data_IF_883675632671
#
_entry.id   IF_883675632671
#
_cell.length_a   1.000
_cell.length_b   1.000
_cell.length_c   1.000
_cell.angle_alpha   90.00
_cell.angle_beta   90.00
_cell.angle_gamma   90.00
#
_symmetry.space_group_name_H-M   'P 1'
#
loop_
_entity.id
_entity.type
_entity.pdbx_description
1 polymer ?
#
# COMPACT_ATOMS: atom_id res chain seq x y z
N UNK A 1 -6.39 -30.82 -8.91
CA UNK A 1 -5.53 -30.95 -7.58
C UNK A 1 -5.38 -29.61 -7.67
N UNK A 2 -5.10 -28.94 -6.73
CA UNK A 2 -4.53 -27.78 -5.94
C UNK A 2 -3.41 -28.23 -5.24
N UNK A 3 -2.30 -27.65 -5.15
CA UNK A 3 -0.90 -28.25 -4.67
C UNK A 3 -1.05 -27.32 -3.07
N UNK A 4 -0.29 -28.39 -2.09
CA UNK A 4 -0.58 -27.95 -1.17
C UNK A 4 -0.15 -26.57 -0.93
N UNK A 5 -0.64 -25.83 0.05
CA UNK A 5 -0.62 -24.49 0.60
C UNK A 5 1.18 -24.25 1.33
N UNK A 6 2.19 -24.31 0.66
CA UNK A 6 3.16 -23.89 1.31
C UNK A 6 3.01 -22.57 2.00
N UNK A 7 3.54 -22.66 3.22
CA UNK A 7 3.62 -21.71 4.60
C UNK A 7 3.36 -20.37 3.58
N UNK A 8 2.27 -19.25 4.10
CA UNK A 8 2.14 -18.25 3.27
C UNK A 8 3.50 -17.15 3.74
N UNK A 9 3.98 -17.33 2.72
CA UNK A 9 5.34 -15.91 2.47
C UNK A 9 4.49 -14.55 2.84
N UNK A 10 5.10 -14.09 3.59
CA UNK A 10 4.41 -12.15 4.02
C UNK A 10 5.00 -11.79 2.91
N UNK A 11 3.77 -11.24 2.05
CA UNK A 11 4.35 -10.40 0.76
C UNK A 11 5.10 -9.48 1.28
N UNK A 12 6.37 -9.11 0.58
CA UNK A 12 7.30 -7.56 1.34
C UNK A 12 6.46 -6.67 0.07
N UNK A 13 5.84 -5.41 0.62
CA UNK A 13 5.13 -4.89 -0.55
C UNK A 13 6.02 -3.92 -1.14
N UNK A 14 6.89 -3.74 -0.78
CA UNK A 14 8.62 -3.18 -1.28
C UNK A 14 8.75 -4.21 -2.62
N UNK A 15 8.53 -5.23 -3.23
CA UNK A 15 8.97 -6.13 -4.15
C UNK A 15 7.40 -6.13 -4.91
N UNK A 16 6.89 -5.17 -5.26
CA UNK A 16 4.86 -5.16 -5.73
C UNK A 16 5.03 -4.01 -6.20
N UNK A 17 4.23 -4.26 -6.89
CA UNK A 17 4.06 -3.58 -8.68
C UNK A 17 2.62 -3.20 -8.44
N UNK A 18 1.95 -1.95 -8.78
CA UNK A 18 0.73 -1.94 -9.01
C UNK A 18 0.56 -1.52 -11.01
N UNK A 19 -0.20 -1.87 -11.56
CA UNK A 19 -0.86 -1.37 -12.73
C UNK A 19 -2.37 -1.04 -13.19
N UNK A 20 -2.40 0.17 -13.67
CA UNK A 20 -3.23 0.86 -13.77
C UNK A 20 -3.98 1.42 -14.87
N UNK A 21 -5.16 0.38 -15.43
CA UNK A 21 -5.58 0.31 -16.73
C UNK A 21 -6.95 1.38 -17.00
N UNK A 22 -7.20 1.90 -18.46
CA UNK A 22 -8.27 2.63 -18.00
C UNK A 22 -9.87 1.92 -18.61
N UNK A 23 -9.48 0.52 -18.52
CA UNK A 23 -10.82 -0.43 -18.69
C UNK A 23 -10.66 -1.39 -17.48
N UNK A 24 -11.38 -1.89 -17.58
CA UNK A 24 -11.64 -3.27 -16.63
C UNK A 24 -10.35 -4.30 -17.57
N UNK A 25 -9.83 -5.08 -16.23
CA UNK A 25 -8.68 -5.97 -16.61
C UNK A 25 -9.61 -7.61 -16.89
N UNK A 26 -9.31 -7.66 -18.34
CA UNK A 26 -9.79 -9.02 -18.93
C UNK A 26 -8.46 -10.10 -18.89
N UNK A 27 -8.73 -11.71 -19.46
CA UNK A 27 -7.53 -12.12 -19.70
C UNK A 27 -6.35 -11.85 -20.53
N UNK A 28 -6.75 -11.20 -21.99
CA UNK A 28 -5.64 -10.83 -22.70
C UNK A 28 -4.95 -9.73 -22.44
N UNK A 29 -5.32 -8.36 -21.47
CA UNK A 29 -4.80 -7.73 -20.40
C UNK A 29 -3.53 -8.26 -20.00
N UNK A 30 -3.92 -9.43 -19.02
CA UNK A 30 -3.42 -10.20 -17.96
C UNK A 30 -2.58 -10.94 -18.50
N UNK A 31 -2.32 -11.72 -19.90
CA UNK A 31 -1.63 -12.61 -20.67
C UNK A 31 -0.30 -11.79 -21.07
N UNK A 32 -1.03 -10.62 -21.22
CA UNK A 32 0.22 -9.47 -22.31
C UNK A 32 1.10 -9.16 -21.29
N UNK A 33 0.64 -8.61 -19.79
CA UNK A 33 1.37 -7.72 -19.06
C UNK A 33 2.12 -9.07 -18.15
N UNK A 34 1.54 -10.01 -18.38
CA UNK A 34 1.94 -11.57 -17.23
C UNK A 34 3.01 -12.16 -18.12
N UNK A 35 3.36 -12.23 -18.88
CA UNK A 35 4.22 -12.74 -19.80
C UNK A 35 5.41 -12.09 -19.67
N UNK A 36 5.44 -10.86 -20.41
CA UNK A 36 6.54 -10.05 -20.03
C UNK A 36 7.78 -10.71 -18.95
N UNK A 37 6.95 -10.74 -17.95
CA UNK A 37 7.71 -10.78 -16.33
C UNK A 37 7.28 -12.22 -15.84
N UNK A 38 6.39 -13.19 -16.49
CA UNK A 38 5.86 -14.06 -15.34
C UNK A 38 7.17 -14.88 -14.78
N UNK A 39 8.28 -14.94 -15.09
CA UNK A 39 9.51 -15.38 -14.59
C UNK A 39 10.18 -14.93 -13.57
N UNK A 40 9.93 -13.70 -13.43
CA UNK A 40 10.07 -12.41 -12.17
C UNK A 40 9.17 -12.38 -11.14
N UNK A 41 7.97 -13.17 -11.01
CA UNK A 41 7.12 -13.16 -10.49
C UNK A 41 6.42 -14.27 -9.34
N UNK A 42 6.21 -14.06 -8.22
CA UNK A 42 5.72 -15.12 -7.52
C UNK A 42 4.20 -15.28 -7.28
N UNK A 43 3.60 -14.75 -7.57
CA UNK A 43 1.97 -14.48 -7.61
C UNK A 43 1.77 -13.26 -8.48
N UNK A 44 0.65 -13.23 -9.10
CA UNK A 44 -0.33 -11.62 -9.30
C UNK A 44 -2.33 -11.62 -9.11
N UNK A 45 -2.30 -10.55 -8.86
CA UNK A 45 -4.03 -10.82 -8.47
C UNK A 45 -4.80 -9.42 -9.09
N UNK A 46 -6.19 -9.51 -9.34
CA UNK A 46 -6.61 -8.41 -9.19
C UNK A 46 -8.14 -8.02 -8.18
N UNK A 47 -7.59 -6.76 -7.65
CA UNK A 47 -8.53 -6.55 -6.79
C UNK A 47 -9.77 -6.64 -6.93
N UNK A 48 -10.88 -6.56 -5.72
CA UNK A 48 -12.19 -7.19 -6.26
C UNK A 48 -12.34 -5.81 -6.71
N UNK A 49 -12.43 -4.45 -5.45
CA UNK A 49 -12.74 -3.30 -5.19
C UNK A 49 -12.06 -2.21 -6.30
N UNK A 50 -11.39 -2.76 -7.46
CA UNK A 50 -10.50 -2.13 -7.98
C UNK A 50 -10.27 -3.07 -9.26
N UNK A 51 -11.05 -3.26 -10.04
CA UNK A 51 -11.07 -4.72 -11.60
C UNK A 51 -10.20 -3.86 -12.76
N UNK A 52 -9.87 -2.68 -12.31
CA UNK A 52 -8.94 -1.54 -13.31
C UNK A 52 -7.50 -1.93 -12.95
N UNK A 53 -7.08 -2.42 -11.73
CA UNK A 53 -5.73 -2.70 -11.39
C UNK A 53 -5.23 -3.96 -11.43
N UNK A 54 -4.23 -4.08 -11.72
CA UNK A 54 -3.23 -5.49 -11.81
C UNK A 54 -2.17 -5.31 -10.45
N UNK A 55 -2.01 -6.40 -9.35
CA UNK A 55 -1.38 -6.42 -8.82
C UNK A 55 -0.16 -7.56 -8.61
N UNK A 56 0.89 -7.16 -9.17
CA UNK A 56 1.89 -8.14 -9.25
C UNK A 56 3.09 -8.27 -8.18
N UNK A 57 3.06 -9.63 -7.46
CA UNK A 57 4.26 -9.94 -6.21
C UNK A 57 5.61 -9.93 -7.18
N UNK A 58 6.93 -9.60 -6.97
CA UNK A 58 8.07 -10.39 -7.55
C UNK A 58 8.68 -11.16 -6.36
N UNK A 59 9.48 -12.33 -6.93
CA UNK A 59 10.28 -13.02 -6.09
C UNK A 59 11.13 -12.23 -5.11
N UNK A 60 12.00 -11.15 -5.54
CA UNK A 60 12.74 -10.55 -4.63
C UNK A 60 12.98 -9.24 -4.98
N UNK A 61 13.68 -8.76 -4.31
CA UNK A 61 14.12 -6.60 -5.18
C UNK A 61 14.54 -6.46 -6.48
N UNK A 62 15.66 -7.63 -7.04
CA UNK A 62 15.92 -7.49 -8.90
C UNK A 62 15.18 -7.33 -9.21
N UNK A 63 14.03 -8.37 -9.55
CA UNK A 63 12.81 -8.87 -10.38
C UNK A 63 11.71 -7.46 -10.05
N UNK A 64 11.70 -6.55 -8.92
CA UNK A 64 10.72 -5.60 -8.71
C UNK A 64 11.53 -4.26 -9.74
N UNK A 65 12.90 -4.38 -9.71
CA UNK A 65 13.37 -3.69 -10.25
C UNK A 65 12.87 -3.57 -11.96
N UNK A 66 13.81 -5.04 -12.10
CA UNK A 66 13.94 -5.68 -13.63
C UNK A 66 12.16 -5.34 -14.17
N UNK A 67 11.46 -5.59 -13.48
CA UNK A 67 9.82 -5.69 -14.08
C UNK A 67 9.55 -4.47 -13.91
N UNK A 68 9.51 -3.37 -12.88
CA UNK A 68 9.47 -1.87 -13.34
C UNK A 68 9.78 -1.51 -14.44
N UNK A 69 11.68 -1.82 -15.03
CA UNK A 69 12.02 -1.19 -16.53
C UNK A 69 11.07 -2.23 -17.68
N UNK A 70 10.75 -3.43 -17.75
CA UNK A 70 10.21 -3.87 -18.51
C UNK A 70 9.11 -3.60 -18.78
N UNK A 71 8.02 -3.05 -17.70
CA UNK A 71 6.70 -2.63 -17.83
C UNK A 71 6.61 -1.10 -18.58
N UNK A 72 7.59 -0.20 -17.85
CA UNK A 72 7.53 0.67 -18.13
C UNK A 72 8.10 0.87 -19.22
N UNK A 73 8.84 0.46 -20.16
CA UNK A 73 9.61 0.59 -22.03
C UNK A 73 8.34 -0.28 -22.10
N UNK A 74 7.52 -1.33 -22.15
CA UNK A 74 6.38 -1.85 -22.61
C UNK A 74 5.13 -0.74 -22.84
N UNK A 75 4.61 -0.11 -21.56
CA UNK A 75 3.60 0.67 -21.91
C UNK A 75 3.60 2.29 -22.34
N UNK A 76 4.96 2.34 -23.02
CA UNK A 76 5.34 3.70 -23.64
C UNK A 76 5.57 2.91 -25.10
N UNK A 77 5.57 1.79 -25.90
CA UNK A 77 5.98 1.64 -26.75
C UNK A 77 4.37 1.98 -27.43
N UNK A 78 4.20 3.03 -28.78
CA UNK A 78 3.40 3.24 -29.06
C UNK A 78 2.77 1.62 -30.19
N UNK A 79 3.38 1.01 -29.95
CA UNK A 79 2.91 -0.58 -30.67
C UNK A 79 2.47 -1.45 -29.57
N UNK A 80 2.12 -0.70 -28.81
CA UNK A 80 1.65 -1.65 -27.15
C UNK A 80 0.34 -1.09 -27.65
N UNK A 81 -0.64 -2.91 -27.26
CA UNK A 81 -2.23 -2.62 -27.37
C UNK A 81 -2.93 -2.05 -26.17
N UNK A 82 -1.89 -2.33 -24.78
CA UNK A 82 -2.85 -1.62 -23.88
C UNK A 82 -1.71 -0.77 -23.26
N UNK A 83 -2.70 0.60 -23.06
CA UNK A 83 -2.24 1.61 -22.31
C UNK A 83 -2.55 1.56 -20.60
N UNK A 84 -1.13 1.85 -20.03
CA UNK A 84 -1.64 1.72 -18.28
C UNK A 84 0.29 2.00 -17.79
N UNK A 85 -0.21 2.32 -16.45
CA UNK A 85 0.48 2.82 -15.82
C UNK A 85 1.19 2.29 -14.32
N UNK A 86 2.62 1.91 -14.72
CA UNK A 86 3.20 1.30 -13.61
C UNK A 86 3.73 1.96 -12.20
N UNK A 87 3.32 1.73 -11.07
CA UNK A 87 3.71 2.08 -9.64
C UNK A 87 3.59 1.44 -8.97
N UNK A 88 4.84 1.39 -7.79
CA UNK A 88 4.83 1.02 -6.84
C UNK A 88 3.68 0.16 -5.86
N UNK A 89 3.15 -0.37 -5.30
CA UNK A 89 1.86 -0.94 -4.82
C UNK A 89 1.61 -0.15 -3.19
N UNK A 90 3.40 -0.03 -3.01
CA UNK A 90 2.89 0.92 -2.01
C UNK A 90 3.78 2.31 -2.17
N UNK A 91 2.27 3.20 -2.83
CA UNK A 91 2.18 4.82 -3.07
C UNK A 91 3.40 5.65 -1.96
N UNK A 92 3.88 6.27 -2.95
CA UNK A 92 5.39 7.47 -1.75
C UNK A 92 5.01 8.55 -2.28
N UNK A 93 4.15 9.37 -1.35
CA UNK A 93 4.09 11.22 -1.23
C UNK A 93 5.21 11.25 -1.52
N UNK A 94 5.52 12.62 -2.85
CA UNK A 94 6.43 13.45 -2.72
C UNK A 94 5.68 14.82 -2.21
N UNK A 95 6.60 15.42 -2.70
CA UNK A 95 6.20 17.09 -2.11
C UNK A 95 5.15 17.58 -3.02
N UNK A 96 4.99 17.65 -4.24
CA UNK A 96 3.99 17.71 -5.11
C UNK A 96 3.38 16.21 -5.38
N UNK A 97 2.15 16.09 -3.98
CA UNK A 97 1.36 15.20 -4.06
C UNK A 97 -0.31 15.67 -3.86
N UNK A 98 -0.79 14.82 -4.83
CA UNK A 98 -2.93 15.09 -5.13
C UNK A 98 -3.39 14.33 -4.57
N UNK A 99 -4.56 14.72 -4.01
CA UNK A 99 -5.61 13.72 -3.74
C UNK A 99 -6.81 13.78 -4.37
N UNK A 100 -7.35 13.35 -5.19
CA UNK A 100 -8.63 13.44 -5.73
C UNK A 100 -9.75 12.59 -4.69
N UNK A 101 -11.25 13.08 -4.21
CA UNK A 101 -12.39 12.12 -3.70
C UNK A 101 -13.66 12.07 -5.17
N UNK A 102 -13.99 11.09 -4.83
CA UNK A 102 -15.59 10.81 -5.77
C UNK A 102 -16.72 9.82 -5.04
N UNK A 103 -17.68 9.49 -5.03
CA UNK A 103 -18.26 8.40 -4.51
C UNK A 103 -18.71 7.52 -6.32
N UNK A 104 -18.73 8.36 -7.00
CA UNK A 104 -18.54 7.48 -8.50
C UNK A 104 -17.39 6.93 -9.14
N UNK A 105 -17.84 5.54 -9.24
CA UNK A 105 -16.79 4.58 -9.69
C UNK A 105 -16.34 5.45 -11.02
N UNK A 106 -17.78 5.32 -11.92
CA UNK A 106 -17.57 6.20 -13.37
C UNK A 106 -16.60 7.26 -13.71
N UNK A 107 -16.71 8.25 -12.50
CA UNK A 107 -15.75 9.29 -11.99
C UNK A 107 -14.20 8.99 -11.80
N UNK A 108 -14.14 8.41 -10.78
CA UNK A 108 -13.07 7.78 -10.55
C UNK A 108 -12.14 7.52 -11.92
N UNK A 109 -13.04 6.11 -12.32
CA UNK A 109 -12.28 5.61 -14.21
C UNK A 109 -11.91 6.81 -15.30
N UNK A 110 -12.91 7.68 -14.85
CA UNK A 110 -12.92 9.23 -15.73
C UNK A 110 -10.80 9.51 -15.32
N UNK A 111 -10.81 9.79 -13.94
CA UNK A 111 -9.80 10.42 -13.92
C UNK A 111 -8.65 9.37 -13.47
N UNK A 112 -8.48 8.42 -13.94
CA UNK A 112 -7.44 7.17 -13.56
C UNK A 112 -7.53 7.31 -14.92
N UNK A 113 -8.25 7.25 -16.39
CA UNK A 113 -7.92 7.60 -17.57
C UNK A 113 -7.14 8.54 -18.22
N UNK A 114 -7.74 9.91 -17.21
CA UNK A 114 -6.85 11.31 -17.26
C UNK A 114 -5.41 10.72 -16.99
N UNK A 115 -5.35 10.37 -15.98
CA UNK A 115 -3.44 9.98 -15.32
C UNK A 115 -3.08 9.25 -16.59
N UNK A 116 -3.61 8.27 -16.96
CA UNK A 116 -2.75 7.35 -17.82
C UNK A 116 -2.32 7.82 -19.09
N UNK A 117 -3.34 8.62 -19.66
CA UNK A 117 -2.96 10.07 -20.79
C UNK A 117 -1.93 10.68 -20.89
N UNK A 118 -2.30 10.97 -19.73
CA UNK A 118 -1.14 12.80 -19.56
C UNK A 118 0.41 11.80 -19.00
N UNK A 119 0.78 10.27 -18.51
CA UNK A 119 1.90 9.40 -18.27
C UNK A 119 2.32 9.23 -19.54
N UNK A 120 1.14 8.83 -20.24
CA UNK A 120 1.74 8.23 -22.11
C UNK A 120 2.28 8.88 -22.96
N UNK A 121 1.63 10.47 -22.60
CA UNK A 121 1.79 11.65 -23.74
C UNK A 121 3.34 12.41 -22.77
N UNK A 122 4.07 12.33 -21.81
CA UNK A 122 4.78 12.58 -20.98
C UNK A 122 4.54 13.93 -20.85
N UNK A 123 3.04 14.29 -20.46
CA UNK A 123 2.18 15.27 -20.03
C UNK A 123 2.06 15.32 -18.55
N UNK A 124 2.71 17.16 -18.14
CA UNK A 124 2.06 17.13 -16.98
C UNK A 124 2.84 16.02 -15.77
N UNK A 125 3.65 15.24 -16.15
CA UNK A 125 4.69 14.89 -14.94
C UNK A 125 4.08 13.61 -13.88
N UNK A 126 3.22 12.70 -14.25
CA UNK A 126 2.74 12.19 -13.34
C UNK A 126 3.87 10.95 -13.21
N UNK A 127 4.11 10.43 -11.77
CA UNK A 127 5.14 9.79 -11.60
C UNK A 127 4.84 8.37 -10.76
N UNK A 128 3.80 8.80 -9.72
CA UNK A 128 3.32 7.67 -9.39
C UNK A 128 1.46 7.68 -9.01
N UNK A 129 0.25 6.92 -8.90
CA UNK A 129 -0.86 6.51 -8.69
C UNK A 129 -1.34 5.52 -7.47
N UNK A 130 -2.44 6.08 -7.14
CA UNK A 130 -3.00 4.95 -6.04
C UNK A 130 -4.25 5.29 -6.49
N UNK A 131 -5.28 4.20 -6.34
CA UNK A 131 -6.87 4.69 -6.14
C UNK A 131 -7.15 3.52 -4.84
N UNK A 132 -7.99 3.74 -4.05
CA UNK A 132 -8.39 3.15 -2.96
C UNK A 132 -10.08 3.47 -2.58
N UNK A 133 -10.87 2.21 -2.16
CA UNK A 133 -11.99 2.70 -1.74
C UNK A 133 -11.97 2.25 0.07
N UNK A 134 -12.69 3.83 0.58
CA UNK A 134 -13.25 4.09 1.68
C UNK A 134 -14.62 3.08 2.02
N UNK A 135 -14.38 1.93 2.64
CA UNK A 135 -15.96 1.43 2.92
C UNK A 135 -16.59 2.01 3.86
N UNK A 136 -15.78 3.12 4.65
CA UNK A 136 -17.23 3.05 5.83
C UNK A 136 -17.39 4.82 5.18
N UNK A 137 -16.66 5.30 4.78
CA UNK A 137 -17.23 6.75 4.09
C UNK A 137 -17.49 6.67 2.28
N UNK A 138 -17.70 5.44 1.94
CA UNK A 138 -18.24 4.87 0.77
C UNK A 138 -17.72 6.07 -0.30
N UNK A 139 -15.97 5.68 -0.37
CA UNK A 139 -15.71 7.06 -1.28
C UNK A 139 -14.30 6.39 -2.02
N UNK A 140 -14.53 6.79 -2.97
CA UNK A 140 -12.87 6.51 -4.14
C UNK A 140 -11.93 7.52 -3.59
N UNK A 141 -11.38 7.51 -3.68
CA UNK A 141 -9.70 8.26 -3.29
C UNK A 141 -8.49 7.90 -4.25
N UNK A 142 -8.17 8.59 -5.20
CA UNK A 142 -6.97 8.92 -6.11
C UNK A 142 -6.17 9.55 -5.58
N UNK A 143 -4.64 9.40 -5.33
CA UNK A 143 -3.54 10.06 -5.27
C UNK A 143 -2.70 10.33 -6.40
N UNK A 144 -2.14 11.00 -6.78
CA UNK A 144 -0.96 11.20 -7.58
C UNK A 144 -0.02 11.93 -7.23
N UNK A 145 1.43 11.45 -7.62
CA UNK A 145 2.25 12.37 -7.22
C UNK A 145 2.68 12.92 -8.76
N UNK A 146 3.28 13.96 -8.38
CA UNK A 146 3.64 14.54 -10.23
C UNK A 146 5.31 15.24 -9.94
N UNK A 147 5.63 15.96 -11.12
CA UNK A 147 7.16 15.83 -11.20
C UNK A 147 7.52 17.23 -10.31
N UNK A 148 6.79 18.48 -10.78
CA UNK A 148 6.80 19.88 -10.37
C UNK A 148 5.55 20.70 -10.01
N UNK A 149 5.66 21.38 -9.54
CA UNK A 149 4.92 22.76 -8.94
C UNK A 149 3.70 22.89 -10.20
N UNK A 150 4.14 23.46 -11.40
CA UNK A 150 3.56 23.43 -12.60
C UNK A 150 2.73 22.00 -12.91
N UNK A 151 2.88 21.12 -12.60
CA UNK A 151 1.58 19.78 -12.80
C UNK A 151 0.85 19.70 -11.79
N UNK A 152 1.30 20.02 -10.42
CA UNK A 152 0.64 20.44 -9.36
C UNK A 152 -0.65 21.16 -9.27
N UNK A 153 -0.34 22.54 -10.11
CA UNK A 153 -1.07 23.71 -10.65
C UNK A 153 -2.14 23.10 -11.72
N UNK A 154 -1.76 22.38 -12.41
CA UNK A 154 -2.88 21.64 -13.64
C UNK A 154 -3.45 20.70 -13.15
N UNK A 155 -3.24 19.70 -12.06
CA UNK A 155 -4.52 19.15 -11.29
C UNK A 155 -5.17 19.85 -10.62
N UNK A 156 -4.69 20.65 -9.83
CA UNK A 156 -5.64 21.59 -8.71
C UNK A 156 -6.69 22.51 -9.63
N UNK A 157 -6.49 22.62 -10.92
CA UNK A 157 -7.41 23.38 -11.68
C UNK A 157 -8.50 22.37 -11.96
N UNK A 158 -8.41 20.90 -11.86
CA UNK A 158 -9.10 19.78 -11.87
C UNK A 158 -9.96 19.33 -11.16
N UNK A 159 -9.87 19.98 -9.94
CA UNK A 159 -11.18 19.46 -8.88
C UNK A 159 -9.61 18.28 -7.81
N UNK A 160 -8.63 18.42 -7.73
CA UNK A 160 -7.48 17.60 -7.19
C UNK A 160 -7.47 18.72 -6.18
N UNK A 161 -7.22 17.85 -4.66
CA UNK A 161 -6.80 18.92 -3.94
C UNK A 161 -5.77 18.46 -3.72
N UNK A 162 -4.63 19.07 -2.68
CA UNK A 162 -3.13 19.04 -2.11
C UNK A 162 -3.65 17.49 -1.12
N UNK A 163 -2.81 16.58 -1.67
CA UNK A 163 -2.27 15.38 -0.31
C UNK A 163 -1.37 16.68 0.94
N UNK A 164 -1.47 15.64 1.94
CA UNK A 164 -0.36 15.91 3.11
C UNK A 164 1.08 15.81 2.90
N UNK A 165 1.84 16.58 2.62
CA UNK A 165 3.31 16.51 2.27
C UNK A 165 3.94 15.27 3.13
N UNK A 166 4.73 14.56 2.79
CA UNK A 166 5.59 13.57 4.17
C UNK A 166 6.26 14.15 5.17
N UNK A 167 6.23 15.66 5.47
CA UNK A 167 6.54 16.27 6.69
C UNK A 167 5.85 16.65 7.38
N UNK A 168 3.90 16.77 7.10
CA UNK A 168 2.80 16.90 7.49
C UNK A 168 3.03 15.53 8.44
N UNK A 169 2.54 14.44 7.14
CA UNK A 169 2.15 13.51 7.53
C UNK A 169 3.19 12.15 8.57
N UNK A 170 4.54 12.74 8.77
CA UNK A 170 5.18 12.46 10.13
C UNK A 170 4.56 13.37 10.94
N UNK A 171 4.73 14.27 11.05
CA UNK A 171 4.51 15.49 12.21
C UNK A 171 3.03 14.55 12.52
N UNK A 172 1.96 14.34 12.16
CA UNK A 172 0.69 14.30 12.58
C UNK A 172 0.76 12.33 13.13
N UNK A 173 1.64 11.60 12.39
CA UNK A 173 1.86 10.43 12.77
C UNK A 173 2.90 9.77 14.05
N UNK A 174 3.32 11.12 14.48
CA UNK A 174 4.70 11.23 15.17
C UNK A 174 4.50 10.16 16.73
N UNK A 175 3.10 9.82 16.89
CA UNK A 175 3.04 8.74 18.20
C UNK A 175 2.34 7.77 17.40
N UNK A 176 2.15 7.41 16.01
CA UNK A 176 1.24 6.41 15.68
C UNK A 176 1.94 5.21 15.58
N UNK A 177 1.88 3.86 16.36
CA UNK A 177 2.62 2.77 15.81
C UNK A 177 1.42 1.35 15.60
N UNK A 178 1.85 0.47 14.87
CA UNK A 178 1.12 -0.14 14.12
C UNK A 178 1.38 -1.75 14.39
N UNK A 179 0.59 -2.77 14.22
CA UNK A 179 1.20 -4.24 14.24
C UNK A 179 0.37 -4.98 13.63
N UNK A 180 0.60 -6.23 12.65
CA UNK A 180 -0.32 -6.66 11.90
C UNK A 180 -1.08 -8.15 12.39
N UNK A 181 -2.08 -8.56 12.59
CA UNK A 181 -2.22 -10.08 12.77
C UNK A 181 -3.21 -10.77 11.70
N UNK A 182 -3.07 -12.09 11.90
CA UNK A 182 -3.63 -12.67 10.78
C UNK A 182 -5.34 -12.57 11.39
N UNK A 183 -6.16 -13.80 10.43
CA UNK A 183 -7.64 -13.86 10.80
C UNK A 183 -7.63 -14.81 11.92
N UNK A 184 -6.99 -15.45 12.40
CA UNK A 184 -6.29 -16.51 13.35
C UNK A 184 -7.03 -15.47 14.97
N UNK A 185 -6.55 -14.43 14.97
CA UNK A 185 -7.16 -13.74 16.19
C UNK A 185 -7.96 -13.03 15.68
N UNK A 186 -9.04 -12.89 17.12
CA UNK A 186 -9.98 -11.90 17.47
C UNK A 186 -9.70 -10.80 18.18
N UNK A 187 -10.86 -9.64 17.53
CA UNK A 187 -10.39 -8.37 18.14
C UNK A 187 -9.85 -8.60 20.03
N UNK A 188 -10.62 -9.29 20.77
CA UNK A 188 -10.70 -9.51 21.86
C UNK A 188 -8.82 -9.84 22.27
N UNK A 189 -8.58 -10.89 21.46
CA UNK A 189 -6.84 -11.60 21.22
C UNK A 189 -6.01 -10.60 21.17
N UNK A 190 -6.25 -9.53 20.27
CA UNK A 190 -5.73 -8.29 19.75
C UNK A 190 -5.45 -7.34 20.55
N UNK A 191 -6.02 -6.57 21.42
CA UNK A 191 -6.53 -6.06 22.49
C UNK A 191 -5.62 -6.79 23.63
N UNK A 192 -6.02 -7.48 23.73
CA UNK A 192 -4.51 -8.35 24.54
C UNK A 192 -2.92 -8.43 24.62
N UNK A 193 -2.63 -8.86 23.58
CA UNK A 193 -1.42 -9.07 22.53
C UNK A 193 -0.82 -7.57 22.97
N UNK A 194 -1.76 -6.40 22.16
CA UNK A 194 -1.39 -4.55 22.37
C UNK A 194 -0.92 -4.15 23.85
N UNK A 195 -1.86 -4.57 24.60
CA UNK A 195 -1.69 -4.74 26.19
C UNK A 195 -0.59 -5.19 26.52
N UNK A 196 -0.42 -6.45 26.44
CA UNK A 196 0.80 -7.27 27.11
C UNK A 196 2.40 -6.08 25.89
N UNK A 197 2.27 -5.67 24.82
CA UNK A 197 3.60 -5.20 24.31
C UNK A 197 3.28 -4.02 24.84
N UNK A 198 2.41 -2.96 25.50
CA UNK A 198 2.68 -1.92 26.32
C UNK A 198 3.33 -2.20 27.51
N UNK A 199 2.39 -3.23 27.93
CA UNK A 199 3.13 -3.16 29.68
C UNK A 199 4.11 -3.73 29.73
N UNK A 200 4.79 -4.56 28.94
CA UNK A 200 5.73 -5.12 28.69
C UNK A 200 6.91 -4.07 29.02
N UNK A 201 6.70 -2.54 28.57
CA UNK A 201 7.63 -1.79 28.36
C UNK A 201 7.44 -0.25 29.19
N UNK A 202 6.75 -0.83 30.18
CA UNK A 202 6.71 0.04 31.35
C UNK A 202 5.71 1.25 31.26
N UNK A 203 4.92 0.98 30.48
CA UNK A 203 3.70 2.10 29.62
C UNK A 203 2.59 1.26 30.37
N UNK A 204 1.37 2.82 30.24
CA UNK A 204 0.14 2.58 31.09
C UNK A 204 -0.73 2.05 29.53
N UNK A 205 -1.40 0.90 29.52
CA UNK A 205 -2.61 1.12 28.25
C UNK A 205 -3.46 1.64 28.10
N UNK A 206 -3.81 2.00 27.42
CA UNK A 206 -5.12 3.04 26.95
C UNK A 206 -6.33 2.47 25.88
N UNK A 207 -6.81 1.96 26.61
CA UNK A 207 -7.91 1.18 25.60
C UNK A 207 -8.67 1.95 24.15
N UNK A 208 -8.46 3.04 24.50
CA UNK A 208 -9.12 4.23 23.25
C UNK A 208 -8.10 4.86 22.35
N UNK A 209 -6.89 4.52 22.66
CA UNK A 209 -5.89 4.49 22.10
C UNK A 209 -5.42 3.39 21.03
N UNK A 210 -6.33 2.42 20.92
CA UNK A 210 -6.21 1.42 19.72
C UNK A 210 -7.65 0.87 19.00
N UNK A 211 -7.24 0.95 18.31
CA UNK A 211 -8.32 0.92 16.77
C UNK A 211 -7.60 -0.24 16.04
N UNK A 212 -8.33 -0.78 16.14
CA UNK A 212 -8.15 -2.55 14.98
C UNK A 212 -9.10 -2.07 13.93
N UNK A 213 -7.77 -2.62 12.93
CA UNK A 213 -8.79 -2.70 11.54
C UNK A 213 -8.96 -3.74 11.03
N UNK A 214 -9.79 -4.07 10.09
CA UNK A 214 -10.36 -5.51 9.72
C UNK A 214 -9.87 -5.22 7.99
N UNK A 215 -9.03 -5.71 7.64
CA UNK A 215 -9.08 -5.39 6.05
C UNK A 215 -8.71 -6.74 5.38
N UNK A 216 -9.20 -6.69 3.91
CA UNK A 216 -9.41 -7.70 3.14
C UNK A 216 -7.47 -8.22 2.79
N UNK A 217 -7.61 -9.59 2.99
CA UNK A 217 -6.05 -9.92 2.44
C UNK A 217 -5.91 -9.84 1.09
N UNK A 218 -5.18 -8.92 0.83
CA UNK A 218 -4.86 -8.87 -0.58
C UNK A 218 -3.73 -9.61 -1.48
N UNK A 219 -3.33 -10.92 -0.42
CA UNK A 219 -2.54 -12.06 -0.90
C UNK A 219 -3.87 -13.34 -1.18
N UNK A 220 -4.80 -12.98 -0.70
CA UNK A 220 -5.72 -14.23 -0.89
C UNK A 220 -7.29 -13.72 -0.18
N UNK A 221 -7.67 -13.84 -2.13
CA UNK A 221 -9.24 -13.76 -2.33
C UNK A 221 -10.06 -14.26 -1.14
N UNK A 222 -10.87 -13.85 -0.07
CA UNK A 222 -11.56 -14.09 0.79
C UNK A 222 -11.21 -14.34 2.22
N UNK A 223 -9.60 -14.43 2.47
CA UNK A 223 -9.39 -14.10 3.46
C UNK A 223 -8.94 -12.84 3.84
N UNK A 224 -8.82 -12.35 5.48
CA UNK A 224 -8.77 -11.01 6.45
C UNK A 224 -7.51 -10.80 6.88
N UNK A 225 -7.31 -9.80 7.56
CA UNK A 225 -5.92 -9.68 8.34
C UNK A 225 -6.51 -8.66 9.12
N UNK A 226 -5.86 -7.97 10.43
CA UNK A 226 -6.50 -7.34 11.45
C UNK A 226 -4.91 -6.20 11.43
N UNK A 227 -4.90 -4.82 11.19
CA UNK A 227 -4.30 -3.98 11.43
C UNK A 227 -4.49 -3.55 12.81
N UNK A 228 -3.96 -3.74 14.14
CA UNK A 228 -4.23 -3.13 15.38
C UNK A 228 -2.83 -1.59 15.39
N UNK A 229 -3.71 -0.20 15.21
CA UNK A 229 -3.19 0.75 15.32
C UNK A 229 -2.72 1.00 16.63
N UNK A 230 -1.88 1.72 17.49
CA UNK A 230 -1.85 2.44 18.66
C UNK A 230 -0.76 3.68 18.64
N UNK A 231 -1.92 4.39 19.30
CA UNK A 231 -1.30 6.17 19.22
C UNK A 231 -0.53 6.05 21.17
N UNK A 232 0.41 6.50 21.04
CA UNK A 232 1.11 6.86 21.99
C UNK A 232 1.03 8.15 22.65
N UNK A 233 1.01 8.27 24.19
CA UNK A 233 0.87 9.62 24.77
C UNK A 233 1.56 10.31 24.43
N UNK A 234 3.17 9.93 24.33
CA UNK A 234 4.28 10.85 23.83
C UNK A 234 5.44 10.20 22.96
N UNK A 235 6.33 10.82 22.71
CA UNK A 235 7.43 10.18 21.61
C UNK A 235 8.27 9.11 22.94
N UNK A 236 8.63 9.44 24.07
CA UNK A 236 9.45 8.56 25.09
C UNK A 236 9.08 7.58 25.12
N UNK A 237 7.19 7.32 25.37
CA UNK A 237 6.47 6.28 25.09
C UNK A 237 6.69 5.56 23.79
N UNK A 238 5.94 5.99 22.84
CA UNK A 238 6.85 5.51 21.65
C UNK A 238 7.94 4.47 21.10
N UNK A 239 8.67 5.61 21.57
CA UNK A 239 10.12 4.87 21.88
C UNK A 239 10.08 3.26 22.84
N UNK A 240 9.72 3.39 24.07
CA UNK A 240 9.68 2.52 24.56
C UNK A 240 8.85 1.02 23.97
N UNK A 241 7.64 1.64 23.97
CA UNK A 241 6.57 0.50 23.42
C UNK A 241 7.21 -0.44 21.73
N UNK A 242 7.82 0.14 20.85
CA UNK A 242 8.59 0.09 19.70
C UNK A 242 9.71 -0.43 19.76
N UNK A 243 10.45 -0.75 20.80
CA UNK A 243 11.74 -0.96 20.94
C UNK A 243 11.97 -2.62 20.78
N UNK A 244 11.35 -3.23 22.27
CA UNK A 244 11.47 -4.61 21.93
C UNK A 244 9.99 -5.62 21.71
N UNK A 245 10.49 -6.80 20.65
CA UNK A 245 9.82 -7.84 19.92
C UNK A 245 9.20 -8.43 21.20
N UNK A 246 7.72 -8.81 21.68
CA UNK A 246 7.19 -9.41 22.33
C UNK A 246 6.17 -11.03 21.42
N UNK A 247 6.61 -11.95 22.59
CA UNK A 247 6.55 -13.09 22.24
C UNK A 247 4.44 -12.93 22.87
N UNK A 248 3.95 -13.60 21.08
CA UNK A 248 2.16 -13.12 21.29
C UNK A 248 1.83 -14.75 21.01
N UNK A 249 1.29 -15.74 22.12
CA UNK A 249 0.65 -16.90 21.88
C UNK A 249 -0.70 -16.89 20.94
N UNK A 250 -0.26 -17.62 19.53
CA UNK A 250 -2.41 -17.42 18.85
C UNK A 250 -3.07 -18.07 19.64
N UNK A 251 -4.61 -17.87 19.72
CA UNK A 251 -5.67 -18.49 19.95
C UNK A 251 -5.55 -19.77 19.83
N UNK A 252 -5.33 -20.33 19.08
CA UNK A 252 -5.48 -21.60 18.25
C UNK A 252 -4.15 -22.62 19.26
N UNK A 253 -3.40 -22.44 19.76
CA UNK A 253 -2.48 -23.04 20.76
C UNK A 253 -1.02 -23.32 19.92
N UNK A 254 -1.20 -22.44 18.47
CA UNK A 254 0.28 -22.70 17.71
C UNK A 254 1.32 -22.16 18.72
N UNK A 255 2.98 -22.04 18.07
CA UNK A 255 4.05 -22.02 18.80
C UNK A 255 3.96 -19.83 18.69
N UNK A 256 3.88 -19.68 20.06
CA UNK A 256 4.25 -18.34 20.07
C UNK A 256 5.08 -17.50 19.00
N UNK A 257 4.41 -16.55 18.62
CA UNK A 257 5.00 -15.76 17.29
C UNK A 257 5.60 -14.20 17.94
N UNK A 258 6.83 -13.93 17.37
CA UNK A 258 7.09 -12.30 17.75
C UNK A 258 6.71 -11.73 17.27
N UNK A 259 6.24 -10.66 17.65
CA UNK A 259 6.12 -9.45 16.99
C UNK A 259 5.79 -8.20 18.02
N UNK A 260 6.18 -7.33 16.77
CA UNK A 260 6.47 -5.96 17.32
C UNK A 260 5.60 -4.83 17.14
N UNK A 261 5.36 -3.49 17.99
CA UNK A 261 4.87 -2.53 17.07
C UNK A 261 5.72 -1.49 16.70
N UNK A 262 5.82 -1.35 15.28
CA UNK A 262 6.37 -0.73 14.31
C UNK A 262 6.06 1.10 14.47
N UNK A 263 7.14 2.04 14.48
CA UNK A 263 6.45 3.23 14.71
C UNK A 263 6.56 3.56 13.12
N UNK A 264 5.13 4.26 13.04
CA UNK A 264 4.53 5.06 11.79
C UNK A 264 5.59 5.86 10.99
N UNK A 265 5.98 6.62 12.61
CA UNK A 265 7.32 7.41 11.54
C UNK A 265 8.39 7.24 11.37
N UNK A 266 8.67 6.32 11.55
CA UNK A 266 10.41 4.91 11.59
C UNK A 266 10.32 4.69 10.54
N UNK A 267 8.77 4.21 9.97
CA UNK A 267 8.69 3.19 8.73
C UNK A 267 8.61 4.13 7.49
N UNK A 268 8.15 5.57 7.94
CA UNK A 268 7.78 6.50 6.60
C UNK A 268 9.41 7.29 6.44
N UNK A 269 10.00 7.62 7.13
CA UNK A 269 11.25 7.94 7.60
C UNK A 269 12.49 7.21 6.54
N UNK A 270 12.42 5.63 7.23
CA UNK A 270 13.16 4.80 6.01
C UNK A 270 12.44 4.80 4.85
N UNK A 271 11.95 4.55 4.11
CA UNK A 271 10.66 4.76 3.02
C UNK A 271 11.06 5.63 2.34
N UNK A 272 11.30 6.78 2.85
CA UNK A 272 11.48 7.76 1.99
C UNK A 272 13.50 7.93 2.12
N UNK A 273 13.86 7.70 3.05
CA UNK A 273 15.22 8.17 2.92
C UNK A 273 16.11 6.42 1.70
N UNK A 274 15.33 5.74 1.79
CA UNK A 274 15.57 4.75 0.55
C UNK A 274 15.42 5.24 -0.93
N UNK A 275 14.16 5.64 -1.15
CA UNK A 275 14.00 6.56 -2.56
C UNK A 275 14.79 7.76 -2.53
N UNK A 276 15.66 8.44 -1.68
CA UNK A 276 16.55 9.51 -2.15
C UNK A 276 17.90 8.80 -2.76
N UNK A 277 18.30 7.57 -2.17
CA UNK A 277 18.98 7.12 -2.28
C UNK A 277 19.57 6.48 -4.09
N UNK A 278 18.35 6.09 -4.44
CA UNK A 278 17.95 5.51 -6.06
C UNK A 278 17.84 6.89 -7.25
N UNK A 279 17.92 7.89 -6.92
CA UNK A 279 18.05 8.75 -7.81
C UNK A 279 19.39 9.29 -8.18
#
# INVERSE_FOLDING_TARGET
>A
MYPPAKRAKTINYSHCVSIYLSKHIDSDITEFITDAVKEKLTSWYIPNDKTHVLQLVCNNHEDYVSTLGILNSQSTRDSSPFKYVVTPMNFSPAEHTLKYHTSSYDEMMKYTTHIIKNFWKRTNGVKETNTSYDRVQKLYKIRIAVESLEDKEYFMARKYSEYRSIDQIITESKLNCSCNFSSLYTEKDIKTAIQKMVEKSNCVFQSNHLEIINKPSPYRPGEHYYIANYKATNVAELEKITKFPTSITPPNGTKPTSKKLISTTKYLVEKFKNNKKTK
#
